data_IF_261843387257
#
_entry.id   IF_261843387257
#
_cell.length_a   1.000
_cell.length_b   1.000
_cell.length_c   1.000
_cell.angle_alpha   90.00
_cell.angle_beta   90.00
_cell.angle_gamma   90.00
#
_symmetry.space_group_name_H-M   'P 1'
#
loop_
_entity.id
_entity.type
_entity.pdbx_description
1 polymer ?
#
# COMPACT_ATOMS: atom_id res chain seq x y z
N UNK A 1 -36.53 -24.04 -20.84
CA UNK A 1 -36.35 -22.89 -21.20
C UNK A 1 -35.04 -22.66 -19.99
N UNK A 2 -34.50 -21.52 -20.75
CA UNK A 2 -33.30 -21.02 -19.99
C UNK A 2 -33.31 -19.91 -19.74
N UNK A 3 -33.40 -19.34 -18.35
CA UNK A 3 -33.29 -17.93 -17.48
C UNK A 3 -31.95 -17.25 -17.89
N UNK A 4 -32.13 -16.31 -18.65
CA UNK A 4 -30.79 -15.29 -18.74
C UNK A 4 -31.17 -14.50 -17.58
N UNK A 5 -30.53 -14.99 -16.35
CA UNK A 5 -30.39 -13.39 -15.61
C UNK A 5 -29.61 -12.41 -16.33
N UNK A 6 -30.58 -11.22 -16.45
CA UNK A 6 -29.36 -9.98 -16.55
C UNK A 6 -28.35 -10.04 -15.72
N UNK A 7 -27.02 -10.09 -16.41
CA UNK A 7 -25.97 -9.52 -15.82
C UNK A 7 -26.30 -8.38 -15.66
N UNK A 8 -26.70 -7.81 -14.46
CA UNK A 8 -26.68 -6.26 -14.09
C UNK A 8 -25.28 -5.78 -13.84
N UNK A 9 -24.72 -5.67 -15.23
CA UNK A 9 -23.64 -4.77 -15.35
C UNK A 9 -23.93 -3.09 -14.42
N UNK A 10 -24.34 -3.13 -13.76
CA UNK A 10 -23.73 -2.20 -12.37
C UNK A 10 -22.95 -1.15 -13.28
N UNK A 11 -23.22 -0.21 -14.25
CA UNK A 11 -22.09 0.93 -15.13
C UNK A 11 -20.96 1.39 -13.79
N UNK A 12 -19.85 0.45 -13.46
CA UNK A 12 -18.54 0.92 -12.95
C UNK A 12 -18.32 2.54 -13.70
N UNK A 13 -18.49 3.59 -13.68
CA UNK A 13 -18.18 4.84 -13.92
C UNK A 13 -16.77 4.69 -14.80
N UNK A 14 -16.30 4.85 -15.67
CA UNK A 14 -14.76 5.16 -15.76
C UNK A 14 -14.55 5.98 -14.54
N UNK A 15 -14.09 5.86 -13.61
CA UNK A 15 -13.84 6.52 -12.61
C UNK A 15 -12.22 6.19 -12.55
N UNK A 16 -11.83 7.98 -12.71
CA UNK A 16 -10.39 8.04 -12.60
C UNK A 16 -9.64 7.02 -11.08
N UNK A 17 -8.72 6.23 -11.50
CA UNK A 17 -7.99 5.44 -10.78
C UNK A 17 -7.16 6.25 -10.27
N UNK A 18 -6.56 6.05 -8.75
CA UNK A 18 -5.70 7.26 -8.09
C UNK A 18 -4.48 6.10 -7.19
N UNK A 19 -3.65 6.25 -7.31
CA UNK A 19 -2.70 5.59 -6.40
C UNK A 19 -2.12 6.97 -5.28
N UNK A 20 -1.81 7.06 -4.37
CA UNK A 20 -1.34 7.96 -3.38
C UNK A 20 -0.75 6.91 -1.99
N UNK A 21 0.17 7.95 -1.54
CA UNK A 21 1.14 7.81 -0.80
C UNK A 21 1.29 8.72 0.31
N UNK A 22 1.21 8.32 1.11
CA UNK A 22 1.06 9.01 2.64
C UNK A 22 2.37 9.06 3.56
N UNK A 23 3.93 9.97 3.85
CA UNK A 23 4.46 9.58 4.76
C UNK A 23 4.99 10.60 5.34
N UNK A 24 5.60 10.16 6.34
CA UNK A 24 5.03 11.16 7.83
C UNK A 24 6.64 10.95 8.59
N UNK A 25 7.51 11.65 8.37
CA UNK A 25 8.73 11.51 9.21
C UNK A 25 8.68 12.45 10.59
N UNK A 26 9.42 12.00 11.49
CA UNK A 26 9.41 12.87 12.45
C UNK A 26 10.52 12.85 12.80
N UNK A 27 11.30 14.45 13.10
CA UNK A 27 12.76 14.63 13.61
C UNK A 27 13.03 14.50 14.96
N UNK A 28 12.63 14.01 16.17
CA UNK A 28 13.21 13.43 17.05
C UNK A 28 11.64 12.96 17.82
N UNK A 29 11.78 11.43 17.53
CA UNK A 29 10.89 10.29 17.35
C UNK A 29 11.08 10.17 19.34
N UNK A 30 9.70 10.10 20.01
CA UNK A 30 9.83 9.93 21.15
C UNK A 30 10.39 7.74 21.52
N UNK A 31 10.82 7.30 22.19
CA UNK A 31 10.79 5.76 22.34
C UNK A 31 9.58 4.87 21.94
N UNK A 32 9.34 4.45 21.00
CA UNK A 32 8.71 3.73 20.73
C UNK A 32 7.83 4.00 19.13
N UNK A 33 7.69 5.33 19.33
CA UNK A 33 7.27 6.01 17.65
C UNK A 33 8.49 5.79 16.83
N UNK A 34 7.74 5.52 15.65
CA UNK A 34 8.52 5.48 14.32
C UNK A 34 8.64 6.90 13.45
N UNK A 35 10.45 6.74 13.95
CA UNK A 35 11.03 8.11 12.80
C UNK A 35 9.94 8.26 11.79
N UNK A 36 9.64 7.06 10.56
CA UNK A 36 9.16 7.37 9.69
C UNK A 36 8.32 6.39 9.53
N UNK A 37 6.90 6.38 8.65
CA UNK A 37 6.28 5.91 8.28
C UNK A 37 5.30 6.02 6.68
N UNK A 38 5.18 5.31 5.93
CA UNK A 38 4.35 5.20 4.64
C UNK A 38 3.24 4.05 4.46
N UNK A 39 2.41 4.66 3.71
CA UNK A 39 1.15 3.92 4.11
C UNK A 39 0.44 4.64 2.24
N UNK A 40 0.53 3.46 1.21
CA UNK A 40 -0.01 3.29 -0.04
C UNK A 40 -1.30 3.19 -0.05
N UNK A 41 -2.13 3.92 -0.83
CA UNK A 41 -3.18 3.44 -1.04
C UNK A 41 -3.88 2.99 -3.04
N UNK A 42 -4.82 2.82 -3.40
CA UNK A 42 -5.37 2.25 -4.79
C UNK A 42 -7.03 2.68 -4.47
N UNK A 43 -7.45 3.85 -4.90
CA UNK A 43 -9.00 3.97 -5.13
C UNK A 43 -9.56 4.11 -3.27
N UNK A 44 -8.74 4.55 -2.43
CA UNK A 44 -8.50 5.05 -1.19
C UNK A 44 -8.46 3.72 -0.15
N UNK A 45 -8.39 2.04 -1.22
CA UNK A 45 -7.94 1.51 0.00
C UNK A 45 -6.65 1.06 0.00
N UNK A 46 -6.15 0.89 1.63
CA UNK A 46 -4.66 0.64 1.59
C UNK A 46 -4.32 -1.00 0.77
N UNK A 47 -3.17 -0.59 0.24
CA UNK A 47 -2.61 -1.86 -0.32
C UNK A 47 -1.14 -1.57 0.17
N UNK A 48 -0.42 -1.09 0.54
CA UNK A 48 1.03 -0.94 1.58
C UNK A 48 1.09 -0.20 2.67
N UNK A 49 1.67 -0.80 3.49
CA UNK A 49 2.27 -0.30 4.59
C UNK A 49 3.74 -0.14 4.85
N UNK A 50 5.04 0.91 5.30
CA UNK A 50 5.78 0.63 5.62
C UNK A 50 6.20 1.67 7.63
N UNK A 51 6.93 1.13 8.25
CA UNK A 51 7.42 1.92 9.37
C UNK A 51 9.19 1.44 9.68
N UNK A 52 9.57 2.72 10.28
CA UNK A 52 10.90 2.56 10.31
C UNK A 52 11.18 1.93 11.70
N UNK A 53 10.71 1.24 12.64
CA UNK A 53 10.81 0.34 13.64
C UNK A 53 10.95 -1.23 13.43
N UNK A 54 10.14 -1.77 12.03
CA UNK A 54 10.14 -3.18 11.62
C UNK A 54 10.97 -2.94 10.48
N UNK A 55 11.83 -2.05 9.99
CA UNK A 55 11.61 -1.50 8.35
C UNK A 55 11.03 -2.59 7.59
N UNK A 56 10.56 -2.37 7.71
CA UNK A 56 9.45 -3.88 6.63
C UNK A 56 8.38 -3.32 5.49
N UNK A 57 8.14 -3.46 4.68
CA UNK A 57 7.16 -3.04 3.96
C UNK A 57 6.00 -4.05 3.36
N UNK A 58 5.47 -3.96 3.93
CA UNK A 58 4.03 -4.91 4.30
C UNK A 58 2.57 -4.52 3.26
N UNK A 59 2.61 -5.87 2.47
CA UNK A 59 1.13 -6.01 1.62
C UNK A 59 0.11 -5.73 2.59
N UNK A 60 -1.51 -5.00 2.41
CA UNK A 60 -2.26 -4.72 3.34
C UNK A 60 -3.11 -5.23 2.50
N UNK A 61 -3.31 -5.32 1.20
CA UNK A 61 -4.40 -6.11 0.29
C UNK A 61 -4.02 -7.44 -0.02
N UNK A 62 -4.83 -8.76 0.30
CA UNK A 62 -4.53 -10.12 -0.39
C UNK A 62 -3.90 -9.74 -1.53
N UNK A 63 -4.48 -9.08 -2.82
CA UNK A 63 -4.00 -9.08 -4.18
C UNK A 63 -2.53 -8.44 -4.76
N UNK A 64 -2.42 -7.86 -3.30
CA UNK A 64 -0.67 -7.52 -3.23
C UNK A 64 -0.35 -8.58 -3.05
N UNK A 65 -0.39 -9.15 -1.93
CA UNK A 65 0.64 -10.31 -1.40
C UNK A 65 0.63 -11.63 -2.77
N UNK A 66 -0.42 -11.51 -3.39
CA UNK A 66 -0.35 -12.29 -3.91
C UNK A 66 0.25 -11.98 -5.37
N UNK A 67 0.32 -11.07 -5.59
CA UNK A 67 0.56 -10.96 -7.38
C UNK A 67 2.30 -9.94 -7.23
N UNK A 68 2.48 -9.70 -6.17
CA UNK A 68 3.74 -8.96 -6.19
C UNK A 68 4.73 -9.94 -5.88
N UNK A 69 6.08 -9.73 -6.41
CA UNK A 69 6.85 -10.61 -5.92
C UNK A 69 7.68 -10.61 -4.69
N UNK A 70 8.43 -11.34 -3.75
CA UNK A 70 8.67 -11.08 -2.72
C UNK A 70 9.85 -10.27 -2.85
N UNK A 71 10.61 -10.08 -3.85
CA UNK A 71 11.64 -9.07 -3.97
C UNK A 71 11.40 -7.54 -3.07
N UNK A 72 9.90 -7.24 -3.39
CA UNK A 72 8.99 -6.34 -3.76
C UNK A 72 9.27 -5.89 -2.00
N UNK A 73 8.67 -6.78 -1.76
CA UNK A 73 8.64 -6.56 0.11
C UNK A 73 10.26 -6.01 0.92
N UNK A 74 10.52 -6.97 0.11
CA UNK A 74 11.96 -7.34 1.04
C UNK A 74 13.14 -6.13 1.01
N UNK A 75 12.84 -5.11 -0.44
CA UNK A 75 13.93 -3.70 -0.56
C UNK A 75 13.59 -3.28 0.53
N UNK A 76 12.89 -2.61 1.20
CA UNK A 76 12.54 -1.96 2.26
C UNK A 76 13.61 -1.77 2.82
N UNK A 77 13.98 -3.48 3.60
CA UNK A 77 15.10 -3.56 4.49
C UNK A 77 17.01 -2.79 4.00
N UNK A 78 17.02 -2.74 2.71
CA UNK A 78 18.04 -2.19 2.10
C UNK A 78 18.22 -0.81 1.59
N UNK A 79 17.25 0.23 1.48
CA UNK A 79 16.86 1.46 1.53
C UNK A 79 18.07 2.19 2.62
N UNK A 80 19.07 2.90 1.97
CA UNK A 80 20.16 3.45 2.89
C UNK A 80 18.95 4.93 3.56
N UNK A 81 19.53 5.21 4.96
CA UNK A 81 18.98 6.44 5.22
C UNK A 81 18.36 7.36 4.90
N UNK A 82 19.35 8.00 4.01
CA UNK A 82 19.45 8.96 3.29
C UNK A 82 18.14 9.82 1.92
N UNK A 83 18.00 8.27 1.10
CA UNK A 83 16.76 7.65 0.32
C UNK A 83 15.17 8.02 1.14
N UNK A 84 15.43 8.65 1.70
CA UNK A 84 14.15 8.96 2.98
C UNK A 84 13.22 10.35 2.28
N UNK A 85 14.24 11.33 2.03
CA UNK A 85 13.90 13.06 1.08
C UNK A 85 13.66 12.78 -0.10
#
# INVERSE_FOLDING_TARGET
TAILLPLVFLFSSPGTHSLRYFRLAVSDPSPGVPEFISVGYVDSHPITTYDSVTRQKKPRAPWMAENLESDHWERASHLPENDWL
#
